data_IF_642083721476
#
_entry.id   IF_642083721476
#
_cell.length_a   1.000
_cell.length_b   1.000
_cell.length_c   1.000
_cell.angle_alpha   90.00
_cell.angle_beta   90.00
_cell.angle_gamma   90.00
#
_symmetry.space_group_name_H-M   'P 1'
#
loop_
_entity.id
_entity.type
_entity.pdbx_description
1 polymer ?
#
# COMPACT_ATOMS: atom_id res chain seq x y z
N UNK A 1 6.75 3.87 49.78
CA UNK A 1 7.38 4.48 48.67
C UNK A 1 5.88 5.37 47.87
N UNK A 2 5.80 6.56 47.80
CA UNK A 2 5.66 6.97 46.95
C UNK A 2 3.96 6.81 46.67
N UNK A 3 2.82 7.41 47.09
CA UNK A 3 1.47 7.84 46.47
C UNK A 3 1.53 9.33 46.26
N UNK A 4 1.37 9.76 44.70
CA UNK A 4 1.50 10.97 43.98
C UNK A 4 -0.03 10.79 43.41
N UNK A 5 -0.58 11.96 44.21
CA UNK A 5 -2.03 12.17 43.12
C UNK A 5 -2.22 12.25 41.80
N UNK A 6 -3.67 11.83 41.92
CA UNK A 6 -4.63 11.35 40.51
C UNK A 6 -4.81 12.54 40.32
N UNK A 7 -4.32 13.94 39.51
CA UNK A 7 -5.08 15.25 39.19
C UNK A 7 -5.22 14.75 37.80
N UNK A 8 -7.00 14.88 38.06
CA UNK A 8 -7.80 14.51 36.63
C UNK A 8 -7.73 15.76 35.47
N UNK A 9 -6.68 15.70 34.47
CA UNK A 9 -6.70 16.76 33.62
C UNK A 9 -7.59 16.55 32.90
N UNK A 10 -8.87 17.61 32.79
CA UNK A 10 -9.57 17.93 31.34
C UNK A 10 -9.05 18.84 30.29
N UNK A 11 -9.02 18.38 29.18
CA UNK A 11 -8.68 19.39 28.47
C UNK A 11 -9.82 19.61 27.67
N UNK A 12 -10.16 21.53 27.73
CA UNK A 12 -10.97 22.26 27.18
C UNK A 12 -10.42 22.68 25.87
N UNK A 13 -11.30 22.01 25.14
CA UNK A 13 -11.56 22.68 23.68
C UNK A 13 -11.86 24.12 23.65
N UNK A 14 -10.95 24.53 22.88
CA UNK A 14 -11.37 26.11 22.94
C UNK A 14 -12.72 26.26 21.83
N UNK A 15 -13.87 26.30 22.42
CA UNK A 15 -15.40 26.90 21.84
C UNK A 15 -15.28 28.08 20.50
N UNK A 16 -15.38 28.19 20.07
CA UNK A 16 -15.51 29.42 19.14
C UNK A 16 -15.58 30.88 19.39
N UNK A 17 -16.41 30.76 20.44
CA UNK A 17 -16.94 32.00 20.78
C UNK A 17 -16.36 32.80 21.90
N UNK A 18 -15.74 34.09 21.95
CA UNK A 18 -14.60 34.52 22.49
C UNK A 18 -15.81 35.26 23.51
N UNK A 19 -16.78 34.88 23.91
CA UNK A 19 -17.72 35.93 25.14
C UNK A 19 -17.83 34.98 25.97
N UNK A 20 -16.83 34.13 26.45
CA UNK A 20 -17.02 33.16 27.96
C UNK A 20 -15.95 33.45 28.67
N UNK A 21 -16.04 32.93 29.64
CA UNK A 21 -14.86 33.60 31.27
C UNK A 21 -15.15 32.79 32.03
N UNK A 22 -14.30 32.02 32.45
CA UNK A 22 -13.71 30.56 33.65
C UNK A 22 -13.81 31.68 34.92
N UNK A 23 -14.80 31.48 35.98
CA UNK A 23 -14.97 31.71 37.19
C UNK A 23 -14.79 30.49 37.68
N UNK A 24 -13.72 30.23 38.79
CA UNK A 24 -13.58 29.13 39.99
C UNK A 24 -13.83 27.97 39.04
N UNK A 25 -13.60 27.63 37.55
CA UNK A 25 -13.56 26.44 36.89
C UNK A 25 -14.99 26.31 36.01
N UNK A 26 -16.37 27.22 36.25
CA UNK A 26 -17.32 27.00 35.70
C UNK A 26 -16.86 28.07 35.00
N UNK A 27 -17.75 27.92 33.03
CA UNK A 27 -17.93 28.66 31.97
C UNK A 27 -18.76 29.00 32.01
N UNK A 28 -19.13 30.85 32.55
CA UNK A 28 -20.31 31.98 32.57
C UNK A 28 -20.09 32.89 31.40
N UNK A 29 -21.05 33.31 30.64
CA UNK A 29 -21.23 34.65 29.75
C UNK A 29 -21.06 35.56 30.67
N UNK A 30 -20.62 36.70 29.89
CA UNK A 30 -20.78 38.14 30.52
C UNK A 30 -22.09 38.34 31.28
N UNK A 31 -23.34 38.26 30.30
CA UNK A 31 -24.50 38.51 31.12
C UNK A 31 -24.41 38.03 32.24
N UNK A 32 -24.41 36.82 32.77
CA UNK A 32 -24.79 36.14 33.52
C UNK A 32 -23.65 36.52 34.65
N UNK A 33 -22.68 37.11 34.53
CA UNK A 33 -21.78 37.53 35.56
C UNK A 33 -21.92 38.95 35.74
N UNK A 34 -22.52 39.98 35.36
CA UNK A 34 -23.05 41.15 35.25
C UNK A 34 -24.46 41.51 36.31
N UNK A 35 -25.39 40.21 36.55
CA UNK A 35 -26.12 40.07 36.98
C UNK A 35 -26.06 39.32 38.06
N UNK A 36 -25.00 38.37 38.43
CA UNK A 36 -24.52 37.98 39.76
C UNK A 36 -23.66 39.14 40.48
N UNK A 37 -23.36 40.51 39.64
CA UNK A 37 -22.63 41.43 40.01
C UNK A 37 -23.42 42.37 40.79
N UNK A 38 -24.63 42.61 39.87
CA UNK A 38 -25.70 43.53 40.53
C UNK A 38 -26.80 43.46 41.45
N UNK A 39 -26.35 42.64 42.64
CA UNK A 39 -27.42 42.97 43.32
C UNK A 39 -26.46 43.37 44.84
N UNK A 40 -27.81 45.16 44.28
CA UNK A 40 -28.26 45.94 44.79
C UNK A 40 -28.99 47.06 44.24
N UNK A 41 -30.43 47.16 44.44
CA UNK A 41 -31.23 48.21 44.14
C UNK A 41 -31.88 49.40 44.96
N UNK A 42 -30.76 50.55 45.04
CA UNK A 42 -31.28 51.92 45.35
C UNK A 42 -31.57 52.98 44.16
N UNK A 43 -33.22 52.60 44.45
CA UNK A 43 -34.37 53.14 43.42
C UNK A 43 -33.86 54.65 43.05
N UNK A 44 -34.49 54.72 41.80
CA UNK A 44 -34.85 56.44 41.14
C UNK A 44 -35.87 56.93 42.24
N UNK A 45 -35.19 58.46 42.77
CA UNK A 45 -36.71 59.50 42.90
C UNK A 45 -36.31 60.64 41.95
N UNK A 46 -37.46 60.59 41.23
CA UNK A 46 -37.74 62.14 40.67
C UNK A 46 -37.98 62.76 42.28
N UNK A 47 -37.97 64.31 42.08
CA UNK A 47 -38.61 65.55 42.44
C UNK A 47 -38.57 66.61 41.53
N UNK A 48 -39.75 66.55 40.45
CA UNK A 48 -39.77 67.89 40.35
C UNK A 48 -40.67 68.49 41.46
N UNK A 49 -40.12 69.73 41.91
CA UNK A 49 -41.75 71.39 42.08
C UNK A 49 -40.54 72.25 41.62
N UNK A 50 -41.22 73.29 40.67
CA UNK A 50 -41.92 74.34 40.90
C UNK A 50 -41.74 75.31 42.02
N UNK A 51 -41.51 76.18 42.17
CA UNK A 51 -42.43 77.44 40.90
C UNK A 51 -42.14 78.83 41.59
N UNK A 52 -42.29 79.76 40.87
CA UNK A 52 -42.19 81.42 41.32
C UNK A 52 -41.08 81.66 42.07
N UNK A 53 -40.45 83.00 41.70
CA UNK A 53 -41.72 84.32 41.47
C UNK A 53 -40.38 84.95 40.28
N UNK A 54 -41.11 85.19 39.53
CA UNK A 54 -40.77 86.66 38.72
C UNK A 54 -39.98 87.94 39.29
N UNK A 55 -39.12 88.06 39.39
CA UNK A 55 -38.52 89.53 39.70
C UNK A 55 -38.43 90.00 38.85
N UNK A 56 -38.57 91.52 38.24
CA UNK A 56 -38.04 92.60 37.12
C UNK A 56 -36.40 92.32 37.17
N UNK A 57 -36.36 91.68 35.89
CA UNK A 57 -34.28 91.57 36.12
C UNK A 57 -33.78 92.98 35.38
N UNK A 58 -33.40 93.58 36.04
CA UNK A 58 -32.80 94.76 35.24
C UNK A 58 -31.67 94.18 34.18
N UNK A 59 -31.39 95.16 32.84
CA UNK A 59 -31.02 95.01 32.27
C UNK A 59 -29.27 94.55 32.24
N UNK A 60 -28.95 94.67 33.60
CA UNK A 60 -27.35 94.33 33.54
C UNK A 60 -27.57 93.19 34.36
N UNK A 61 -28.22 92.52 35.01
CA UNK A 61 -28.65 91.19 35.98
C UNK A 61 -28.48 90.50 35.10
N UNK A 62 -29.43 90.39 33.74
CA UNK A 62 -29.06 89.56 32.88
C UNK A 62 -28.25 89.45 31.72
N UNK A 63 -27.20 90.91 31.29
CA UNK A 63 -26.16 90.64 30.95
C UNK A 63 -24.99 90.12 31.95
N UNK A 64 -25.10 89.78 33.01
CA UNK A 64 -23.83 89.07 33.92
C UNK A 64 -24.12 87.43 33.96
N UNK A 65 -25.54 87.47 33.92
CA UNK A 65 -25.43 85.87 33.73
C UNK A 65 -25.35 85.18 32.40
N UNK A 66 -25.59 85.99 30.84
CA UNK A 66 -24.91 85.84 30.11
C UNK A 66 -23.95 85.74 29.90
N UNK A 67 -22.77 86.41 30.43
CA UNK A 67 -21.50 86.43 30.55
C UNK A 67 -20.72 85.26 31.16
N UNK A 68 -21.59 84.65 32.16
CA UNK A 68 -21.28 83.57 33.23
C UNK A 68 -21.54 82.17 32.40
N UNK A 69 -22.85 82.25 31.65
CA UNK A 69 -23.20 80.95 30.84
C UNK A 69 -21.80 81.29 29.53
N UNK A 70 -21.78 82.08 28.71
CA UNK A 70 -20.40 81.62 28.01
C UNK A 70 -19.11 81.34 28.41
N UNK A 71 -18.61 82.63 29.17
CA UNK A 71 -17.38 81.48 30.58
C UNK A 71 -17.74 80.62 30.33
N UNK A 72 -18.97 79.56 31.32
CA UNK A 72 -18.85 78.10 31.34
C UNK A 72 -18.96 77.34 29.56
N UNK A 73 -19.73 77.98 28.67
CA UNK A 73 -19.78 76.91 27.78
C UNK A 73 -17.89 77.38 26.63
N UNK A 74 -17.75 78.00 26.92
CA UNK A 74 -15.74 78.34 26.54
C UNK A 74 -15.17 77.23 27.21
N UNK A 75 -15.31 77.17 28.77
CA UNK A 75 -14.30 75.97 29.77
C UNK A 75 -15.16 74.69 29.24
N UNK A 76 -16.50 74.51 28.89
CA UNK A 76 -16.66 73.20 28.51
C UNK A 76 -16.11 72.60 26.88
N UNK A 77 -16.23 73.82 25.61
CA UNK A 77 -15.31 73.44 25.00
C UNK A 77 -14.67 73.41 24.76
N UNK A 78 -13.26 74.38 25.71
CA UNK A 78 -11.91 73.90 25.93
C UNK A 78 -11.35 72.79 26.60
N UNK A 79 -12.30 72.43 27.54
CA UNK A 79 -12.00 71.12 28.02
C UNK A 79 -12.29 69.95 26.61
N UNK A 80 -13.48 69.93 26.54
CA UNK A 80 -13.63 68.98 25.65
C UNK A 80 -12.96 68.96 24.32
N UNK A 81 -12.19 69.92 23.55
CA UNK A 81 -11.03 70.19 22.03
C UNK A 81 -9.74 69.63 23.33
N UNK A 82 -9.48 69.79 24.58
CA UNK A 82 -8.12 69.18 24.99
C UNK A 82 -8.27 67.44 25.74
N UNK A 83 -9.45 67.01 25.89
CA UNK A 83 -9.51 65.61 25.62
C UNK A 83 -9.95 64.97 24.19
N UNK A 84 -10.09 65.58 23.42
CA UNK A 84 -9.53 64.94 22.13
C UNK A 84 -8.35 64.92 21.91
N UNK A 85 -8.01 66.22 22.39
CA UNK A 85 -6.43 65.96 21.62
C UNK A 85 -5.51 64.92 22.93
N UNK A 86 -5.78 64.91 24.08
CA UNK A 86 -5.38 63.84 24.74
C UNK A 86 -5.31 62.45 24.44
N UNK A 87 -6.73 62.17 23.94
CA UNK A 87 -7.56 60.56 23.33
C UNK A 87 -6.38 60.64 21.61
N UNK A 88 -5.99 61.84 20.87
CA UNK A 88 -5.44 61.62 19.55
C UNK A 88 -3.80 61.01 20.04
N UNK A 89 -3.26 62.17 20.97
CA UNK A 89 -2.03 61.14 21.42
C UNK A 89 -2.13 59.84 21.77
N UNK A 90 -2.81 59.97 22.63
CA UNK A 90 -2.73 58.35 23.51
C UNK A 90 -2.94 57.34 22.04
N UNK A 91 -3.61 57.43 21.23
CA UNK A 91 -4.03 56.74 20.09
C UNK A 91 -2.76 56.89 19.30
N UNK A 92 -2.47 57.59 18.64
CA UNK A 92 -0.94 57.67 17.96
C UNK A 92 0.16 57.12 18.78
N UNK A 93 0.06 57.50 20.04
CA UNK A 93 1.25 56.33 20.68
C UNK A 93 1.00 55.28 20.53
N UNK A 94 -0.21 54.46 20.88
CA UNK A 94 -0.88 52.86 21.06
C UNK A 94 -0.28 52.25 19.28
N UNK A 95 -0.77 53.20 18.47
CA UNK A 95 -0.25 52.94 17.09
C UNK A 95 1.10 52.95 16.93
N UNK A 96 1.70 53.86 17.11
CA UNK A 96 3.22 53.28 17.46
C UNK A 96 3.99 52.14 17.87
N UNK A 97 3.67 52.23 19.25
CA UNK A 97 3.63 50.86 19.58
C UNK A 97 3.62 49.48 19.07
N UNK A 98 2.08 49.46 18.42
CA UNK A 98 1.39 48.31 17.76
C UNK A 98 2.45 48.04 16.53
N UNK A 99 3.01 48.91 15.60
CA UNK A 99 4.07 49.15 14.24
C UNK A 99 4.89 48.80 14.82
N UNK A 100 5.36 48.74 15.95
CA UNK A 100 7.14 48.65 15.92
C UNK A 100 7.40 47.08 16.66
N UNK A 101 5.85 46.68 17.49
CA UNK A 101 5.85 45.10 17.88
C UNK A 101 5.67 44.86 16.39
N UNK A 102 4.83 45.27 15.70
CA UNK A 102 4.64 44.06 14.23
C UNK A 102 5.95 44.24 13.71
N UNK A 103 6.72 45.31 13.32
CA UNK A 103 8.09 45.66 12.38
C UNK A 103 8.64 44.14 13.36
N UNK A 104 8.64 44.23 14.62
CA UNK A 104 9.39 43.01 15.55
C UNK A 104 9.35 41.50 15.19
N UNK A 105 7.95 41.55 15.04
CA UNK A 105 7.30 40.25 14.84
C UNK A 105 7.82 39.97 13.33
N UNK A 106 7.65 40.45 12.05
CA UNK A 106 7.67 40.37 10.86
C UNK A 106 9.52 40.37 10.66
N UNK A 107 10.02 40.83 11.03
CA UNK A 107 11.49 40.60 11.14
C UNK A 107 11.80 39.27 12.08
N UNK A 108 11.86 38.74 13.03
CA UNK A 108 11.54 37.29 13.66
C UNK A 108 11.44 36.14 12.61
N UNK A 109 10.38 36.98 11.76
CA UNK A 109 9.33 35.68 11.36
C UNK A 109 10.04 35.23 9.81
N UNK A 110 10.63 36.11 9.49
CA UNK A 110 11.21 36.24 8.55
C UNK A 110 13.09 35.34 8.56
N UNK A 111 13.29 35.85 10.00
CA UNK A 111 14.82 35.19 10.15
C UNK A 111 14.55 33.53 10.42
N UNK A 112 13.30 33.79 11.17
CA UNK A 112 12.80 32.14 11.49
C UNK A 112 12.75 31.29 9.95
N UNK A 113 12.04 32.43 9.06
CA UNK A 113 11.61 31.21 7.59
C UNK A 113 13.08 31.08 6.74
N UNK A 114 14.01 32.08 6.74
CA UNK A 114 15.26 32.18 6.46
C UNK A 114 15.80 30.91 7.27
N UNK A 115 16.34 30.60 8.30
CA UNK A 115 16.83 29.71 8.55
C UNK A 115 16.62 28.25 8.47
N UNK A 116 15.13 27.72 8.69
CA UNK A 116 14.41 26.56 8.12
C UNK A 116 14.48 26.09 6.81
N UNK A 117 14.60 27.35 6.11
CA UNK A 117 14.50 27.20 4.54
C UNK A 117 16.13 26.90 4.53
N UNK A 118 17.18 27.26 4.85
CA UNK A 118 18.28 26.76 5.23
C UNK A 118 18.70 25.31 5.78
N UNK A 119 18.01 24.92 6.55
CA UNK A 119 17.73 23.71 7.13
C UNK A 119 17.70 22.74 6.27
N UNK A 120 16.26 23.00 5.63
CA UNK A 120 15.73 21.87 4.77
C UNK A 120 16.81 21.98 3.77
N UNK A 121 16.88 23.04 3.18
CA UNK A 121 18.32 23.09 1.85
C UNK A 121 19.44 22.03 1.80
N UNK A 122 19.75 22.06 3.28
CA UNK A 122 21.05 21.29 3.62
C UNK A 122 20.69 19.95 3.85
N UNK A 123 19.36 19.51 4.25
CA UNK A 123 19.28 17.87 4.23
C UNK A 123 18.59 17.59 3.27
N UNK A 124 18.10 18.27 2.20
CA UNK A 124 17.92 18.00 0.72
C UNK A 124 18.79 17.50 0.17
N UNK A 125 20.37 18.04 0.22
CA UNK A 125 21.66 17.69 -0.25
C UNK A 125 22.05 16.87 0.80
N UNK A 126 21.89 16.51 1.75
CA UNK A 126 22.15 15.34 2.51
C UNK A 126 21.67 14.03 1.78
N UNK A 127 20.19 14.13 1.78
CA UNK A 127 19.56 13.13 1.19
C UNK A 127 20.08 12.75 -0.30
N UNK A 128 20.31 13.95 -1.10
CA UNK A 128 20.24 13.02 -2.40
C UNK A 128 21.63 12.56 -2.55
N UNK A 129 23.14 13.01 -1.71
CA UNK A 129 24.07 12.30 -1.11
C UNK A 129 23.95 10.90 -0.92
N UNK A 130 22.91 10.91 0.46
CA UNK A 130 23.14 9.46 0.76
C UNK A 130 22.19 8.76 -0.50
N UNK A 131 21.24 9.45 -1.50
CA UNK A 131 20.85 8.21 -1.97
C UNK A 131 22.05 8.41 -3.76
N UNK A 132 22.53 8.72 -3.58
CA UNK A 132 23.65 8.41 -4.95
C UNK A 132 24.46 7.34 -3.98
N UNK A 133 24.94 7.56 -2.88
CA UNK A 133 25.83 6.60 -1.92
C UNK A 133 24.62 4.59 -2.58
N UNK A 134 23.52 4.96 -2.10
CA UNK A 134 22.55 3.66 -2.20
C UNK A 134 22.48 3.33 -3.66
N UNK A 135 22.62 4.28 -4.52
CA UNK A 135 22.09 3.97 -6.34
C UNK A 135 23.73 2.96 -6.55
N UNK A 136 24.54 3.78 -6.00
CA UNK A 136 25.98 2.95 -6.28
C UNK A 136 26.15 1.29 -5.59
N UNK A 137 25.53 1.49 -4.27
CA UNK A 137 25.64 0.32 -3.52
C UNK A 137 24.92 -0.91 -4.59
N UNK A 138 23.14 -0.46 -4.74
CA UNK A 138 22.49 -1.10 -5.62
C UNK A 138 22.94 -1.58 -7.11
N UNK A 139 22.64 -0.64 -7.51
CA UNK A 139 24.22 -0.66 -9.22
C UNK A 139 24.94 -2.22 -8.77
N UNK A 140 25.98 -1.81 -7.92
CA UNK A 140 27.39 -2.89 -7.93
C UNK A 140 26.38 -4.01 -7.45
N UNK A 141 25.32 -4.43 -6.36
CA UNK A 141 24.69 -5.79 -6.34
C UNK A 141 24.10 -6.25 -7.04
N UNK A 142 23.61 -5.68 -7.69
CA UNK A 142 22.75 -5.89 -8.83
C UNK A 142 23.67 -6.63 -10.28
N UNK A 143 24.96 -6.57 -10.61
CA UNK A 143 25.93 -6.37 -10.99
C UNK A 143 26.67 -7.67 -10.61
N UNK A 144 27.15 -7.81 -9.31
CA UNK A 144 27.34 -9.54 -9.25
C UNK A 144 26.17 -9.97 -8.91
N UNK A 145 25.31 -10.17 -8.97
CA UNK A 145 23.81 -11.10 -9.17
C UNK A 145 23.71 -11.18 -10.51
N UNK A 146 23.85 -9.98 -11.66
CA UNK A 146 23.66 -10.85 -12.51
C UNK A 146 24.88 -11.41 -13.45
N UNK A 147 26.12 -11.18 -12.63
CA UNK A 147 27.52 -12.06 -13.32
C UNK A 147 27.14 -13.04 -12.75
N UNK A 148 26.83 -13.61 -11.23
CA UNK A 148 26.53 -14.97 -10.31
C UNK A 148 25.84 -15.95 -11.57
N UNK A 149 24.20 -15.04 -11.83
CA UNK A 149 22.98 -15.61 -12.87
C UNK A 149 23.71 -16.06 -14.03
N UNK A 150 24.32 -15.22 -14.55
CA UNK A 150 25.49 -15.71 -16.18
C UNK A 150 25.99 -16.27 -16.15
N UNK A 151 26.58 -17.16 -15.33
CA UNK A 151 27.77 -18.01 -14.98
C UNK A 151 26.78 -19.03 -14.70
N UNK A 152 26.45 -18.95 -13.86
CA UNK A 152 25.36 -20.37 -13.16
C UNK A 152 24.45 -20.78 -14.39
N UNK A 153 23.84 -19.73 -15.27
CA UNK A 153 22.98 -20.18 -16.38
C UNK A 153 23.45 -20.88 -17.87
N UNK A 154 25.21 -20.59 -17.95
CA UNK A 154 25.85 -21.38 -18.86
C UNK A 154 26.53 -22.99 -18.09
N UNK A 155 26.30 -22.66 -16.45
CA UNK A 155 26.68 -23.77 -16.61
C UNK A 155 25.86 -25.13 -16.48
N UNK A 156 24.66 -24.66 -16.26
CA UNK A 156 23.77 -25.20 -16.20
C UNK A 156 23.11 -25.90 -17.80
N UNK A 157 23.25 -24.50 -18.70
CA UNK A 157 23.06 -24.89 -20.34
C UNK A 157 23.77 -25.96 -20.73
N UNK A 158 25.20 -26.08 -20.34
CA UNK A 158 26.49 -26.78 -21.13
C UNK A 158 26.09 -28.24 -20.28
N UNK A 159 25.77 -27.98 -19.31
CA UNK A 159 25.76 -29.81 -18.49
C UNK A 159 24.15 -30.08 -18.92
N UNK A 160 23.58 -29.87 -19.03
CA UNK A 160 21.84 -30.18 -19.89
C UNK A 160 22.60 -30.61 -20.80
N UNK A 161 23.39 -29.53 -22.29
CA UNK A 161 23.11 -29.74 -23.15
C UNK A 161 24.23 -30.93 -23.76
N UNK A 162 25.11 -31.31 -22.98
CA UNK A 162 25.75 -32.26 -22.30
C UNK A 162 25.12 -33.99 -22.32
N UNK A 163 24.59 -33.81 -21.30
CA UNK A 163 23.54 -35.05 -21.19
C UNK A 163 22.61 -35.17 -22.11
N UNK A 164 21.94 -34.26 -23.04
CA UNK A 164 21.27 -34.57 -23.65
C UNK A 164 21.82 -35.17 -24.79
N UNK A 165 23.03 -34.70 -25.84
CA UNK A 165 24.21 -35.10 -26.32
C UNK A 165 24.04 -36.61 -25.93
N UNK A 166 24.29 -36.86 -24.67
CA UNK A 166 24.97 -38.16 -24.68
C UNK A 166 23.70 -39.09 -24.75
N UNK A 167 22.68 -38.52 -23.81
CA UNK A 167 21.48 -39.34 -24.50
C UNK A 167 21.23 -39.77 -25.62
N UNK A 168 21.18 -38.96 -26.43
CA UNK A 168 21.06 -38.96 -28.37
C UNK A 168 21.63 -40.09 -28.55
N UNK A 169 23.46 -39.70 -28.11
CA UNK A 169 24.32 -40.70 -28.86
C UNK A 169 23.80 -42.38 -28.30
N UNK A 170 23.69 -42.11 -26.78
CA UNK A 170 23.13 -43.90 -26.71
C UNK A 170 21.86 -44.12 -27.32
N UNK A 171 20.70 -43.53 -27.68
CA UNK A 171 19.55 -43.33 -28.00
C UNK A 171 19.97 -43.73 -29.92
N UNK A 172 20.43 -43.44 -30.34
CA UNK A 172 20.91 -43.46 -31.75
C UNK A 172 21.84 -44.82 -32.13
N UNK A 173 22.44 -45.29 -31.37
CA UNK A 173 23.50 -46.65 -30.90
C UNK A 173 22.41 -47.62 -30.98
N UNK A 174 21.62 -47.12 -29.85
CA UNK A 174 20.74 -48.00 -29.19
C UNK A 174 18.98 -47.71 -30.04
N UNK A 175 19.03 -48.05 -31.49
CA UNK A 175 17.52 -48.24 -31.76
C UNK A 175 17.02 -49.07 -31.11
N UNK A 176 15.46 -48.52 -30.49
CA UNK A 176 14.37 -49.33 -29.77
C UNK A 176 13.96 -50.30 -31.14
N UNK A 177 13.84 -51.75 -30.71
CA UNK A 177 13.81 -52.74 -31.57
C UNK A 177 11.72 -51.89 -31.57
N UNK A 178 11.46 -51.77 -33.19
CA UNK A 178 10.21 -51.63 -33.73
C UNK A 178 9.21 -53.51 -33.46
N UNK A 179 8.91 -53.34 -32.73
CA UNK A 179 7.79 -54.32 -32.12
C UNK A 179 6.82 -54.58 -32.58
N UNK A 180 6.59 -54.98 -33.91
CA UNK A 180 5.42 -55.16 -35.07
C UNK A 180 4.76 -56.34 -34.45
N UNK A 181 3.09 -56.24 -33.64
CA UNK A 181 2.63 -57.21 -33.26
C UNK A 181 2.43 -58.24 -34.17
N UNK A 182 2.91 -59.21 -34.30
CA UNK A 182 2.37 -60.37 -35.15
C UNK A 182 0.90 -60.88 -35.29
N UNK A 183 0.25 -60.51 -36.19
CA UNK A 183 -1.39 -60.96 -36.21
C UNK A 183 -2.39 -60.23 -35.32
N UNK A 184 -1.77 -59.21 -34.99
CA UNK A 184 -2.77 -58.18 -33.94
C UNK A 184 -3.86 -57.68 -34.58
N UNK A 185 -4.21 -57.72 -35.99
CA UNK A 185 -4.74 -57.20 -36.82
C UNK A 185 -6.38 -58.07 -36.54
N UNK A 186 -5.83 -59.73 -36.71
CA UNK A 186 -6.52 -61.06 -36.60
C UNK A 186 -6.94 -61.14 -34.95
N UNK A 187 -6.12 -60.93 -33.78
CA UNK A 187 -6.36 -60.81 -32.34
C UNK A 187 -7.46 -59.40 -31.91
N UNK A 188 -7.45 -58.22 -33.03
CA UNK A 188 -8.49 -57.43 -32.59
C UNK A 188 -9.69 -58.00 -33.27
N UNK A 189 -9.91 -58.52 -34.45
CA UNK A 189 -10.70 -59.07 -34.69
C UNK A 189 -11.68 -60.36 -34.12
N UNK A 190 -10.69 -61.35 -34.12
CA UNK A 190 -11.29 -62.17 -33.39
C UNK A 190 -11.91 -61.74 -32.04
N UNK A 191 -10.85 -60.95 -31.07
CA UNK A 191 -11.56 -60.68 -29.69
C UNK A 191 -13.20 -59.46 -30.02
N UNK A 192 -12.77 -58.54 -31.34
CA UNK A 192 -14.34 -58.12 -31.26
C UNK A 192 -15.48 -59.35 -31.70
N UNK A 193 -15.18 -60.25 -32.58
CA UNK A 193 -15.93 -61.12 -32.85
C UNK A 193 -16.55 -62.35 -31.58
N UNK A 194 -16.13 -62.34 -30.31
CA UNK A 194 -16.36 -62.62 -29.55
C UNK A 194 -17.28 -61.86 -28.26
N UNK A 195 -16.73 -60.15 -27.98
CA UNK A 195 -17.33 -59.32 -27.49
C UNK A 195 -19.00 -59.62 -28.27
N UNK A 196 -19.32 -59.30 -29.33
CA UNK A 196 -20.13 -59.53 -30.37
C UNK A 196 -21.33 -60.48 -30.19
N UNK A 197 -20.82 -61.89 -30.02
CA UNK A 197 -21.18 -63.25 -30.28
C UNK A 197 -21.10 -63.73 -28.61
N UNK A 198 -21.03 -63.50 -27.56
CA UNK A 198 -21.05 -63.79 -25.97
C UNK A 198 -21.51 -65.41 -25.60
N UNK A 199 -23.20 -65.64 -26.53
CA UNK A 199 -23.31 -67.09 -26.33
C UNK A 199 -23.27 -67.74 -27.62
N UNK A 200 -22.68 -67.17 -28.74
CA UNK A 200 -22.64 -68.36 -29.69
C UNK A 200 -21.21 -68.10 -30.20
N UNK A 201 -20.08 -68.38 -29.49
CA UNK A 201 -18.52 -68.32 -29.77
C UNK A 201 -17.91 -69.29 -30.67
N UNK A 202 -18.63 -70.45 -31.04
CA UNK A 202 -18.77 -71.18 -31.93
C UNK A 202 -18.26 -70.08 -33.45
N UNK A 203 -19.33 -69.69 -33.76
CA UNK A 203 -19.60 -68.28 -34.89
C UNK A 203 -18.26 -67.75 -34.93
N UNK A 204 -17.44 -67.02 -34.52
CA UNK A 204 -16.33 -67.12 -34.56
C UNK A 204 -15.21 -67.77 -34.65
N UNK A 205 -15.58 -69.26 -35.06
CA UNK A 205 -14.48 -70.23 -35.08
C UNK A 205 -13.36 -70.27 -36.32
N UNK A 206 -13.84 -69.73 -37.42
CA UNK A 206 -13.22 -69.25 -38.55
C UNK A 206 -12.23 -68.46 -38.62
N UNK A 207 -12.18 -67.04 -37.62
CA UNK A 207 -11.09 -66.34 -37.33
C UNK A 207 -10.21 -66.93 -36.04
N UNK A 208 -10.85 -68.00 -35.78
CA UNK A 208 -10.17 -68.44 -34.63
C UNK A 208 -8.95 -69.55 -35.49
N UNK A 209 -9.47 -69.81 -36.22
CA UNK A 209 -8.76 -70.35 -37.19
C UNK A 209 -7.82 -69.68 -38.01
N UNK A 210 -8.08 -68.68 -38.63
CA UNK A 210 -7.07 -67.84 -39.25
C UNK A 210 -6.07 -67.79 -37.88
N UNK A 211 -6.82 -66.72 -36.89
CA UNK A 211 -5.34 -66.64 -36.06
C UNK A 211 -4.40 -67.50 -35.53
N UNK A 212 -4.83 -68.92 -35.24
CA UNK A 212 -4.39 -69.93 -35.15
C UNK A 212 -3.23 -70.26 -36.43
N UNK A 213 -3.34 -69.88 -37.71
CA UNK A 213 -2.41 -70.31 -38.64
C UNK A 213 -1.38 -69.29 -39.12
N UNK A 214 -1.76 -68.17 -38.34
CA UNK A 214 -1.01 -67.21 -38.82
C UNK A 214 -0.13 -66.93 -37.71
N UNK A 215 -0.48 -67.14 -36.31
CA UNK A 215 0.54 -67.80 -35.19
C UNK A 215 1.49 -68.99 -35.53
N UNK A 216 0.77 -69.87 -35.79
CA UNK A 216 1.75 -71.07 -36.10
C UNK A 216 2.62 -70.72 -37.50
N UNK A 217 2.26 -70.07 -38.78
CA UNK A 217 2.97 -69.80 -39.74
C UNK A 217 4.65 -68.82 -39.07
N UNK A 218 3.80 -67.69 -38.50
CA UNK A 218 4.93 -66.85 -37.21
C UNK A 218 6.02 -67.73 -36.84
N UNK A 219 5.37 -68.52 -35.96
CA UNK A 219 6.91 -69.57 -35.20
C UNK A 219 7.20 -70.14 -36.23
N UNK A 220 6.99 -70.93 -37.77
CA UNK A 220 7.56 -71.91 -38.82
C UNK A 220 8.37 -70.86 -39.35
N UNK A 221 8.65 -69.63 -39.52
CA UNK A 221 9.25 -68.94 -40.33
C UNK A 221 10.41 -68.10 -39.27
N UNK A 222 11.32 -68.19 -38.81
CA UNK A 222 12.62 -67.89 -38.23
C UNK A 222 12.97 -66.27 -38.55
N UNK A 223 13.16 -66.29 -39.77
CA UNK A 223 13.44 -65.16 -40.24
C UNK A 223 13.15 -63.24 -39.67
N UNK A 224 12.29 -63.75 -38.92
CA UNK A 224 11.45 -62.48 -37.72
C UNK A 224 12.06 -62.69 -36.34
N UNK A 225 12.58 -64.20 -36.15
CA UNK A 225 13.13 -64.32 -34.72
C UNK A 225 14.50 -64.33 -34.82
N UNK A 226 15.32 -63.95 -35.87
CA UNK A 226 16.62 -63.57 -35.82
C UNK A 226 17.59 -62.37 -34.70
N UNK A 227 16.56 -61.75 -34.03
CA UNK A 227 16.54 -60.61 -33.38
C UNK A 227 16.12 -61.06 -31.94
N UNK A 228 16.04 -62.51 -31.33
CA UNK A 228 15.94 -62.24 -30.06
C UNK A 228 17.08 -63.32 -29.89
N UNK A 229 17.68 -64.44 -30.57
CA UNK A 229 18.96 -65.16 -30.22
C UNK A 229 20.10 -64.28 -29.92
N UNK A 230 20.32 -63.28 -30.99
CA UNK A 230 21.54 -62.48 -30.79
C UNK A 230 21.88 -61.95 -29.50
N UNK A 231 20.96 -61.25 -29.41
CA UNK A 231 20.91 -60.41 -28.22
C UNK A 231 21.19 -60.84 -27.25
N UNK A 232 19.97 -62.75 -26.72
CA UNK A 232 20.68 -63.21 -25.65
C UNK A 232 22.44 -63.75 -25.34
N UNK A 233 23.35 -63.69 -26.65
CA UNK A 233 24.57 -63.71 -26.14
C UNK A 233 25.22 -62.66 -25.80
N UNK A 234 25.11 -61.37 -26.62
CA UNK A 234 25.09 -60.27 -26.36
C UNK A 234 25.22 -59.69 -24.62
N UNK A 235 23.88 -60.16 -24.45
CA UNK A 235 23.20 -59.75 -22.83
C UNK A 235 24.09 -60.07 -21.36
N UNK A 236 24.43 -61.31 -21.27
CA UNK A 236 25.33 -61.96 -20.42
C UNK A 236 26.41 -61.50 -19.70
N UNK A 237 27.18 -60.98 -20.43
CA UNK A 237 28.62 -60.47 -19.69
C UNK A 237 28.59 -58.90 -19.22
N UNK A 238 27.33 -57.64 -18.94
CA UNK A 238 27.36 -56.55 -18.57
C UNK A 238 26.41 -55.97 -18.18
N UNK A 239 25.25 -56.16 -17.73
CA UNK A 239 24.01 -55.99 -17.19
C UNK A 239 23.56 -56.80 -16.05
N UNK A 240 23.71 -56.75 -14.66
CA UNK A 240 23.11 -56.74 -13.46
C UNK A 240 22.68 -55.44 -12.90
N UNK A 241 21.20 -55.56 -13.86
CA UNK A 241 20.29 -54.86 -13.46
C UNK A 241 19.25 -54.85 -14.39
N UNK A 242 18.23 -56.06 -15.32
CA UNK A 242 17.45 -56.10 -15.94
C UNK A 242 16.88 -55.34 -16.02
N UNK A 243 16.49 -54.13 -16.68
CA UNK A 243 14.92 -53.42 -16.77
C UNK A 243 13.96 -54.36 -17.35
N UNK A 244 12.74 -54.28 -16.57
CA UNK A 244 11.49 -54.69 -16.57
C UNK A 244 11.04 -55.01 -18.18
N UNK A 245 11.54 -53.81 -19.29
CA UNK A 245 10.98 -53.23 -20.63
C UNK A 245 10.78 -53.78 -21.63
N UNK A 246 11.43 -55.26 -21.65
CA UNK A 246 11.71 -56.47 -22.87
C UNK A 246 10.33 -57.32 -22.72
N UNK A 247 9.92 -56.74 -21.92
CA UNK A 247 7.80 -57.51 -22.60
C UNK A 247 7.66 -56.21 -23.14
N UNK A 248 7.34 -56.51 -24.18
CA UNK A 248 6.47 -55.71 -25.45
C UNK A 248 5.43 -54.82 -24.76
N UNK A 249 5.31 -53.82 -24.10
CA UNK A 249 3.91 -53.16 -23.19
C UNK A 249 2.95 -52.73 -24.07
N UNK A 250 2.08 -53.41 -24.11
CA UNK A 250 1.10 -52.53 -24.96
C UNK A 250 0.87 -51.15 -23.92
N UNK A 251 0.92 -50.36 -25.16
CA UNK A 251 0.98 -48.77 -25.11
C UNK A 251 0.53 -48.31 -23.74
N UNK A 252 0.75 -47.62 -22.91
CA UNK A 252 -0.01 -46.94 -21.15
C UNK A 252 -0.64 -45.47 -22.30
N UNK A 253 -1.82 -45.36 -22.18
CA UNK A 253 -2.52 -44.67 -22.83
C UNK A 253 -2.21 -43.00 -21.71
N UNK A 254 -1.83 -41.68 -22.47
CA UNK A 254 -1.18 -40.35 -22.00
C UNK A 254 -1.77 -40.32 -21.15
N UNK A 255 -1.26 -40.78 -19.91
CA UNK A 255 -2.00 -40.27 -18.42
C UNK A 255 -1.29 -38.67 -18.48
N UNK A 256 -1.89 -38.15 -17.96
CA UNK A 256 -1.49 -36.31 -17.74
C UNK A 256 -0.49 -36.09 -17.13
N UNK A 257 0.67 -35.29 -16.70
CA UNK A 257 1.55 -35.02 -16.29
C UNK A 257 0.97 -34.16 -15.09
N UNK A 258 0.55 -34.79 -13.89
CA UNK A 258 0.45 -34.41 -12.31
C UNK A 258 1.77 -34.84 -11.71
N UNK A 259 2.69 -33.75 -11.50
CA UNK A 259 3.30 -34.39 -10.44
C UNK A 259 5.26 -34.73 -10.75
N UNK A 260 5.38 -33.51 -11.07
CA UNK A 260 6.86 -33.31 -10.63
C UNK A 260 7.00 -31.93 -11.52
N UNK A 261 6.65 -30.78 -10.75
CA UNK A 261 7.42 -29.31 -10.86
C UNK A 261 8.62 -29.06 -10.17
N UNK A 262 9.77 -28.98 -10.72
CA UNK A 262 11.05 -28.68 -9.92
C UNK A 262 10.92 -27.07 -9.39
N UNK A 263 11.30 -26.82 -8.14
CA UNK A 263 11.02 -26.44 -7.50
C UNK A 263 11.42 -24.61 -8.57
N UNK A 264 11.74 -24.39 -9.48
CA UNK A 264 11.92 -23.74 -10.01
C UNK A 264 10.36 -22.83 -10.91
N UNK A 265 9.44 -23.90 -10.64
CA UNK A 265 8.03 -22.83 -11.24
C UNK A 265 7.33 -22.23 -10.34
N UNK A 266 8.20 -22.32 -9.18
CA UNK A 266 7.20 -21.93 -7.77
C UNK A 266 7.76 -20.12 -8.04
N UNK A 267 8.65 -19.83 -8.30
CA UNK A 267 9.48 -18.52 -8.64
C UNK A 267 8.73 -17.61 -10.19
N UNK A 268 8.36 -18.07 -10.94
CA UNK A 268 7.84 -17.32 -12.11
C UNK A 268 6.28 -17.15 -11.50
N UNK A 269 5.74 -18.07 -10.90
CA UNK A 269 4.39 -18.10 -10.81
C UNK A 269 3.82 -16.63 -9.42
N UNK A 270 5.15 -16.37 -9.25
CA UNK A 270 5.06 -15.14 -8.14
C UNK A 270 5.23 -13.99 -8.32
N UNK A 271 5.09 -13.87 -9.92
CA UNK A 271 5.78 -12.50 -10.46
C UNK A 271 4.40 -12.04 -11.22
N UNK A 272 3.39 -12.71 -11.49
CA UNK A 272 2.34 -12.58 -12.05
C UNK A 272 0.69 -12.48 -11.12
N UNK A 273 1.22 -12.49 -9.85
CA UNK A 273 0.07 -12.40 -9.11
C UNK A 273 0.24 -10.90 -8.44
N UNK A 274 0.83 -9.54 -8.44
CA UNK A 274 1.26 -8.81 -8.10
C UNK A 274 0.35 -7.57 -9.03
N UNK A 275 -0.40 -7.86 -10.34
CA UNK A 275 -0.97 -6.90 -10.96
C UNK A 275 -2.50 -6.62 -11.18
N UNK A 276 -3.30 -7.47 -10.60
CA UNK A 276 -4.26 -7.95 -10.21
C UNK A 276 -4.78 -7.05 -8.58
N UNK A 277 -4.65 -5.87 -8.49
CA UNK A 277 -5.52 -4.92 -7.14
C UNK A 277 -7.27 -5.34 -7.51
N UNK A 278 -7.62 -5.74 -5.94
CA UNK A 278 -9.31 -5.56 -5.83
C UNK A 278 -9.78 -3.77 -6.39
N UNK A 279 -9.95 -3.74 -7.54
CA UNK A 279 -11.64 -2.70 -7.61
C UNK A 279 -12.71 -3.41 -6.86
N UNK A 280 -13.00 -3.11 -5.24
CA UNK A 280 -14.00 -2.26 -4.92
C UNK A 280 -13.49 -1.43 -3.32
#
# INVERSE_FOLDING_TARGET
>A
MGGTASTRRVTFEADENENITVVKGIRLSENVIDRMKETSPSGPKSQRYSGAYGASVSDEELKRRVAEELALEEAKKESENQKRLKQSKELDSEKAFASEQLTRAILRERISSEEERAKAKHLAKQLEEKDRVIKKQDAFYKEQLARLEERSSEFYRVTTEQYQKAAEEVEAKFKRYECHPICADLQAQILQCYRQNTQQTLSCSALASQYKQCVNQAKQNPQASLTWQTASLLYKTSWRDTPKHLLCSAQPLPSPPWGSTPFMLQVLLHKDAQLLGPEN
#
